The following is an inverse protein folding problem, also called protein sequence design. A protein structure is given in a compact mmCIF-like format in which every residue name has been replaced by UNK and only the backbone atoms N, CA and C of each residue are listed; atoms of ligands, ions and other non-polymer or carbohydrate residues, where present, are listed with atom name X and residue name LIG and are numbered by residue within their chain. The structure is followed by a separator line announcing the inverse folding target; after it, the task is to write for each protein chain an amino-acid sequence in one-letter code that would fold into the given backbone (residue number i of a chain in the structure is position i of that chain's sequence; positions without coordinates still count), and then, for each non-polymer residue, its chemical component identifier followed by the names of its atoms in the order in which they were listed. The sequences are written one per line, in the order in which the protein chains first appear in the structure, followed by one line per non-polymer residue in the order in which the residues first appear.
data_IF_196535595199
#
_entry.id   IF_196535595199
#
_cell.length_a   1.000
_cell.length_b   1.000
_cell.length_c   1.000
_cell.angle_alpha   90.00
_cell.angle_beta   90.00
_cell.angle_gamma   90.00
#
_symmetry.space_group_name_H-M   'P 1'
#
loop_
_entity.id
_entity.type
_entity.pdbx_description
1 polymer ?
#
# COMPACT_ATOMS: atom_id res chain seq x y z
N UNK A 1 11.24 7.78 -12.48
CA UNK A 1 11.15 8.56 -13.47
C UNK A 1 10.76 8.09 -14.62
N UNK A 2 9.90 8.27 -15.90
CA UNK A 2 10.45 7.13 -17.10
C UNK A 2 11.41 7.93 -17.87
N UNK A 3 12.60 7.17 -18.29
CA UNK A 3 13.42 7.68 -18.55
C UNK A 3 13.69 8.47 -20.04
N UNK A 4 12.57 8.57 -20.94
CA UNK A 4 12.55 8.65 -22.13
C UNK A 4 12.20 10.37 -22.35
N UNK A 5 13.14 11.05 -22.68
CA UNK A 5 13.14 12.96 -22.59
C UNK A 5 13.48 12.85 -21.51
N UNK A 6 14.29 12.32 -19.96
CA UNK A 6 14.29 12.83 -19.11
C UNK A 6 15.06 14.29 -19.29
N UNK A 7 15.26 15.54 -18.49
CA UNK A 7 16.58 16.33 -18.45
C UNK A 7 17.79 15.94 -18.64
N UNK A 8 18.49 14.61 -18.33
CA UNK A 8 19.81 14.49 -18.25
C UNK A 8 20.44 13.82 -19.66
N UNK A 9 19.00 13.18 -19.98
CA UNK A 9 19.20 12.90 -21.48
C UNK A 9 19.17 13.35 -22.51
N UNK A 10 18.57 14.93 -22.44
CA UNK A 10 18.72 16.11 -23.40
C UNK A 10 20.04 16.46 -23.35
N UNK A 11 20.59 17.12 -22.30
CA UNK A 11 21.67 17.74 -22.05
C UNK A 11 22.65 16.86 -21.88
N UNK A 12 22.65 15.50 -22.31
CA UNK A 12 23.80 14.20 -22.82
C UNK A 12 23.72 14.40 -24.11
N UNK A 13 22.72 14.22 -24.48
CA UNK A 13 22.74 14.54 -25.81
C UNK A 13 22.68 15.56 -27.03
N UNK A 14 22.50 16.70 -26.36
CA UNK A 14 22.63 18.27 -27.22
C UNK A 14 23.58 18.59 -26.27
N UNK A 15 24.23 18.54 -25.74
CA UNK A 15 25.30 19.77 -24.80
C UNK A 15 26.61 18.68 -24.07
N UNK A 16 26.48 17.32 -24.37
CA UNK A 16 27.93 16.80 -24.28
C UNK A 16 27.75 16.04 -22.89
N UNK A 17 28.59 15.29 -22.59
CA UNK A 17 29.00 14.27 -20.75
C UNK A 17 29.24 15.44 -19.85
N UNK A 18 30.49 16.34 -20.43
CA UNK A 18 30.79 17.72 -19.16
C UNK A 18 30.07 18.39 -18.79
N UNK A 19 28.96 18.80 -19.72
CA UNK A 19 27.88 20.17 -19.21
C UNK A 19 26.70 18.91 -18.61
N UNK A 20 26.77 17.52 -18.77
CA UNK A 20 25.43 17.07 -18.00
C UNK A 20 26.44 16.48 -16.56
N UNK A 21 27.81 16.03 -16.29
CA UNK A 21 28.40 15.97 -15.14
C UNK A 21 27.88 17.20 -14.22
N UNK A 22 28.60 18.43 -15.20
CA UNK A 22 28.54 19.53 -14.46
C UNK A 22 27.17 20.47 -13.85
N UNK A 23 26.12 19.74 -14.50
CA UNK A 23 25.06 20.07 -14.27
C UNK A 23 24.28 19.86 -12.79
N UNK A 24 24.23 17.91 -12.87
CA UNK A 24 24.03 17.02 -11.72
C UNK A 24 25.16 17.27 -10.43
N UNK A 25 26.00 17.92 -10.65
CA UNK A 25 26.83 18.26 -9.34
C UNK A 25 26.87 19.85 -8.52
N UNK A 26 26.51 20.77 -9.59
CA UNK A 26 25.71 22.25 -9.40
C UNK A 26 24.28 21.87 -8.73
N UNK A 27 23.38 21.06 -9.24
CA UNK A 27 22.18 20.44 -7.96
C UNK A 27 22.44 19.64 -7.05
N UNK A 28 23.59 18.96 -6.89
CA UNK A 28 23.59 18.56 -5.67
C UNK A 28 24.36 19.15 -4.89
N UNK A 29 25.27 20.26 -5.17
CA UNK A 29 25.88 21.54 -4.25
C UNK A 29 24.55 22.11 -3.85
N UNK A 30 23.24 22.45 -5.04
CA UNK A 30 22.19 23.42 -4.29
C UNK A 30 21.49 22.77 -3.32
N UNK A 31 21.17 21.44 -3.36
CA UNK A 31 20.43 20.42 -2.61
C UNK A 31 20.84 20.17 -1.37
N UNK A 32 22.37 20.34 -1.26
CA UNK A 32 22.81 19.96 0.30
C UNK A 32 22.60 21.45 0.58
N UNK A 33 23.08 22.91 0.22
CA UNK A 33 22.96 23.84 0.67
C UNK A 33 21.69 24.46 1.55
N UNK A 34 20.78 23.75 0.46
CA UNK A 34 19.23 23.79 0.90
C UNK A 34 18.89 22.36 2.37
N UNK A 35 19.25 21.56 2.18
CA UNK A 35 19.00 20.80 3.01
C UNK A 35 19.77 21.33 4.44
N UNK A 36 21.12 21.78 4.75
CA UNK A 36 21.61 22.33 5.56
C UNK A 36 20.96 23.28 6.84
N UNK A 37 19.70 24.06 5.42
CA UNK A 37 19.43 25.65 6.19
C UNK A 37 18.01 24.67 6.43
N UNK A 38 17.30 24.24 6.08
CA UNK A 38 15.82 23.78 5.82
C UNK A 38 15.77 22.06 6.78
N UNK A 39 16.45 21.32 6.58
CA UNK A 39 16.47 19.77 7.36
C UNK A 39 15.49 19.61 6.54
N UNK A 40 15.18 18.29 6.58
CA UNK A 40 14.53 17.22 6.05
C UNK A 40 13.57 16.00 6.72
N UNK A 41 12.68 16.00 7.07
CA UNK A 41 12.39 14.76 8.14
C UNK A 41 11.05 14.16 7.86
N UNK A 42 10.29 12.70 8.10
CA UNK A 42 9.52 12.67 8.08
C UNK A 42 8.89 12.04 9.95
N UNK A 43 7.95 13.35 10.20
CA UNK A 43 7.89 12.58 11.57
C UNK A 43 6.61 11.98 11.65
N UNK A 44 6.29 11.40 13.33
CA UNK A 44 4.63 10.49 13.14
C UNK A 44 3.81 11.30 12.92
N UNK A 45 3.21 12.52 12.70
CA UNK A 45 2.47 13.77 12.07
C UNK A 45 1.84 13.12 10.65
N UNK A 46 3.29 13.15 9.94
CA UNK A 46 2.74 12.99 8.30
C UNK A 46 2.47 11.93 8.13
N UNK A 47 2.29 10.56 9.30
CA UNK A 47 1.90 8.92 8.85
C UNK A 47 0.28 8.95 9.69
N UNK A 48 -0.27 10.45 10.20
CA UNK A 48 -1.77 9.96 11.06
C UNK A 48 -2.41 10.32 10.03
N UNK A 49 -3.45 9.74 9.45
CA UNK A 49 -4.37 10.27 8.86
C UNK A 49 -5.90 11.23 9.66
N UNK A 50 -6.32 12.28 8.93
CA UNK A 50 -7.33 12.69 9.62
C UNK A 50 -8.47 11.81 9.55
N UNK A 51 -8.88 10.96 8.18
CA UNK A 51 -9.92 10.11 8.02
C UNK A 51 -9.68 8.63 8.00
N UNK A 52 -9.36 7.90 9.26
CA UNK A 52 -9.50 6.90 10.02
C UNK A 52 -10.72 6.06 10.04
N UNK A 53 -11.94 6.99 9.80
CA UNK A 53 -12.85 7.10 9.95
C UNK A 53 -13.63 6.30 8.67
N UNK A 54 -13.04 6.79 7.32
CA UNK A 54 -13.77 6.09 6.49
C UNK A 54 -12.94 4.94 5.96
N UNK A 55 -11.90 4.65 6.24
CA UNK A 55 -11.07 3.25 6.33
C UNK A 55 -11.82 1.82 6.60
N UNK A 56 -12.48 1.88 8.07
CA UNK A 56 -13.29 0.91 8.19
C UNK A 56 -14.73 1.40 7.56
N UNK A 57 -15.12 2.04 7.01
CA UNK A 57 -16.03 1.69 6.17
C UNK A 57 -15.87 1.24 3.95
N UNK A 58 -14.87 1.46 3.94
CA UNK A 58 -13.60 0.67 2.84
C UNK A 58 -13.86 -0.50 3.34
N UNK A 59 -13.32 -0.97 4.59
CA UNK A 59 -12.79 -2.24 5.14
C UNK A 59 -14.62 -3.25 4.46
N UNK A 60 -15.68 -2.96 5.59
CA UNK A 60 -16.99 -3.25 5.49
C UNK A 60 -17.69 -3.53 4.29
N UNK A 61 -17.45 -2.63 3.47
CA UNK A 61 -17.83 -2.82 1.93
C UNK A 61 -16.92 -2.95 0.94
N UNK A 62 -16.07 -3.74 1.30
CA UNK A 62 -15.49 -4.82 1.04
C UNK A 62 -16.12 -6.28 1.12
N UNK A 63 -15.82 -6.38 2.42
CA UNK A 63 -16.51 -7.59 2.96
C UNK A 63 -17.82 -8.17 2.67
N UNK A 64 -18.70 -6.82 2.72
CA UNK A 64 -20.19 -6.68 2.02
C UNK A 64 -20.17 -7.74 0.96
N UNK A 65 -19.37 -7.01 -0.38
CA UNK A 65 -19.22 -7.39 -1.68
C UNK A 65 -18.60 -8.69 -1.97
N UNK A 66 -17.56 -9.04 -1.22
CA UNK A 66 -17.28 -10.45 -1.15
C UNK A 66 -18.18 -11.68 -0.78
N UNK A 67 -18.55 -11.26 0.02
CA UNK A 67 -19.50 -11.92 0.67
C UNK A 67 -20.74 -12.19 -0.37
N UNK A 68 -21.20 -11.24 -1.16
CA UNK A 68 -22.26 -11.16 -1.90
C UNK A 68 -21.57 -11.90 -3.27
N UNK A 69 -20.74 -12.13 -3.82
CA UNK A 69 -19.59 -12.63 -4.72
C UNK A 69 -19.59 -14.16 -4.49
N UNK A 70 -19.28 -14.50 -3.36
CA UNK A 70 -19.74 -16.20 -2.61
C UNK A 70 -21.33 -16.84 -2.71
N UNK A 71 -22.11 -15.97 -2.15
CA UNK A 71 -23.40 -16.23 -2.33
C UNK A 71 -24.04 -16.36 -3.65
N UNK A 72 -23.19 -15.42 -4.73
CA UNK A 72 -24.12 -15.62 -5.86
C UNK A 72 -23.53 -16.48 -7.09
N UNK A 73 -22.29 -17.03 -6.87
CA UNK A 73 -21.32 -17.67 -7.38
C UNK A 73 -20.67 -19.55 -6.98
N UNK A 74 -21.60 -19.82 -7.89
CA UNK A 74 -21.24 -21.96 -7.44
C UNK A 74 -20.37 -21.96 -7.46
N UNK A 75 -19.58 -21.65 -8.71
CA UNK A 75 -17.89 -22.34 -9.42
C UNK A 75 -16.77 -21.20 -8.15
N UNK A 76 -16.61 -22.48 -7.10
CA UNK A 76 -15.39 -21.97 -6.30
C UNK A 76 -14.31 -21.25 -6.42
N UNK A 77 -13.91 -21.80 -7.96
CA UNK A 77 -12.67 -21.38 -8.46
C UNK A 77 -13.20 -19.86 -8.78
N UNK A 78 -14.04 -19.55 -9.64
CA UNK A 78 -14.49 -18.38 -9.92
C UNK A 78 -14.12 -17.25 -8.96
N UNK A 79 -15.80 -17.86 -7.97
CA UNK A 79 -15.91 -17.03 -6.43
C UNK A 79 -14.78 -16.69 -6.04
N UNK A 80 -13.61 -17.30 -5.70
CA UNK A 80 -12.47 -17.35 -4.67
C UNK A 80 -11.39 -16.22 -6.05
N UNK A 81 -11.48 -16.20 -7.10
CA UNK A 81 -10.55 -15.00 -8.44
C UNK A 81 -11.32 -13.36 -8.24
N UNK A 82 -12.79 -14.17 -7.93
CA UNK A 82 -13.35 -12.39 -7.94
C UNK A 82 -13.53 -12.00 -6.40
N UNK A 83 -13.14 -12.85 -5.65
CA UNK A 83 -13.40 -12.29 -4.00
C UNK A 83 -12.37 -11.72 -4.06
N UNK A 84 -11.35 -12.57 -4.19
CA UNK A 84 -9.30 -11.78 -4.47
C UNK A 84 -9.72 -10.37 -4.92
N UNK A 85 -10.10 -10.23 -6.14
CA UNK A 85 -10.15 -8.46 -6.87
C UNK A 85 -10.98 -7.84 -5.90
N UNK A 86 -11.99 -8.46 -5.36
CA UNK A 86 -12.55 -7.26 -4.49
C UNK A 86 -12.06 -6.96 -3.42
N UNK A 87 -11.56 -8.18 -2.78
CA UNK A 87 -10.46 -7.43 -1.40
C UNK A 87 -9.47 -7.00 -1.97
N UNK A 88 -9.01 -7.02 -3.34
CA UNK A 88 -7.59 -6.00 -3.18
C UNK A 88 -7.99 -4.77 -3.48
N UNK A 89 -9.44 -4.73 -4.37
CA UNK A 89 -9.60 -3.21 -4.76
C UNK A 89 -10.34 -2.29 -2.99
N UNK A 90 -10.39 -2.82 -2.23
CA UNK A 90 -10.47 -2.62 -0.60
C UNK A 90 -8.60 -1.68 -0.55
N UNK A 91 -7.56 -2.53 -0.94
CA UNK A 91 -6.35 -1.72 -0.85
C UNK A 91 -6.04 -0.84 -1.75
N UNK A 92 -6.99 -0.28 -2.56
CA UNK A 92 -6.64 0.66 -3.76
C UNK A 92 -7.40 1.94 -3.03
N UNK A 93 -8.55 1.53 -2.78
CA UNK A 93 -9.83 2.51 -2.18
C UNK A 93 -9.30 2.86 -1.27
N UNK A 94 -9.10 2.52 0.12
CA UNK A 94 -7.76 2.79 1.14
C UNK A 94 -6.31 3.61 0.57
N UNK A 95 -5.95 3.51 -0.03
CA UNK A 95 -4.87 4.16 -0.78
C UNK A 95 -5.26 5.74 -1.64
N UNK A 96 -6.42 5.27 -1.79
CA UNK A 96 -6.85 6.21 -2.19
C UNK A 96 -7.65 7.85 -1.24
N UNK A 97 -8.07 7.45 -0.36
CA UNK A 97 -8.43 7.67 1.17
C UNK A 97 -7.02 8.30 2.17
N UNK A 98 -6.23 7.50 1.75
CA UNK A 98 -4.97 7.90 2.60
C UNK A 98 -3.92 8.74 1.90
N UNK A 99 -4.26 8.88 1.16
CA UNK A 99 -3.85 9.97 -0.26
C UNK A 99 -4.55 11.22 0.31
N UNK A 100 -5.72 11.72 0.37
CA UNK A 100 -6.58 12.37 0.23
C UNK A 100 -6.76 12.67 1.71
N UNK A 101 -5.99 11.89 2.94
CA UNK A 101 -6.51 12.16 3.95
C UNK A 101 -5.15 13.00 4.80
N UNK A 102 -3.54 12.59 4.08
CA UNK A 102 -2.82 13.82 4.53
C UNK A 102 -2.62 15.02 3.98
N UNK A 103 -1.65 15.44 5.05
CA UNK A 103 -2.04 17.04 4.69
C UNK A 103 -1.29 17.54 3.21
N UNK A 104 -1.00 19.00 2.89
CA UNK A 104 -0.79 19.35 1.93
C UNK A 104 0.66 19.31 1.68
N UNK A 105 1.31 19.85 3.13
CA UNK A 105 2.63 20.46 3.43
C UNK A 105 2.96 19.07 4.69
N UNK A 106 3.25 17.66 3.55
CA UNK A 106 3.40 16.31 4.81
C UNK A 106 4.44 16.13 3.45
N UNK A 107 5.81 16.07 4.59
CA UNK A 107 7.08 15.30 4.06
C UNK A 107 6.96 14.25 3.31
N UNK A 108 5.91 13.06 3.62
CA UNK A 108 6.31 11.95 3.76
C UNK A 108 5.26 11.63 2.11
N UNK A 109 4.35 13.00 1.63
CA UNK A 109 3.85 12.77 0.37
C UNK A 109 4.89 13.64 -0.61
N UNK A 110 5.86 14.50 -0.07
CA UNK A 110 7.00 15.30 -1.06
C UNK A 110 8.29 14.02 -1.54
N UNK A 111 8.11 13.17 -0.42
CA UNK A 111 8.98 11.97 -1.02
C UNK A 111 8.56 11.18 -1.63
N UNK A 112 7.30 10.89 -2.17
CA UNK A 112 6.41 9.73 -3.01
C UNK A 112 6.35 10.67 -4.20
N UNK A 113 5.58 12.05 -4.09
CA UNK A 113 5.69 12.71 -5.20
C UNK A 113 6.86 13.23 -6.45
N UNK A 114 7.90 13.49 -5.55
CA UNK A 114 9.42 13.48 -6.11
C UNK A 114 9.84 12.66 -7.08
N UNK A 115 9.19 11.52 -6.75
CA UNK A 115 9.88 9.94 -6.75
C UNK A 115 11.66 9.45 -6.22
N UNK A 116 11.65 10.32 -5.20
CA UNK A 116 13.27 10.28 -4.74
C UNK A 116 12.83 8.45 -3.89
N UNK A 117 11.30 7.98 -3.22
CA UNK A 117 11.75 6.92 -2.42
C UNK A 117 10.14 6.56 -2.15
N UNK A 118 10.21 5.25 -2.77
CA UNK A 118 8.34 4.86 -2.45
C UNK A 118 7.32 5.12 -2.89
N UNK A 119 6.39 5.18 -2.60
CA UNK A 119 4.96 5.37 -3.81
C UNK A 119 4.10 5.57 -2.96
N UNK A 120 2.57 5.80 -3.59
CA UNK A 120 1.61 5.72 -2.78
C UNK A 120 1.17 4.31 -1.91
N UNK A 121 1.34 3.49 -2.62
CA UNK A 121 0.81 2.31 -1.78
C UNK A 121 1.96 1.72 -0.54
N UNK A 122 2.91 2.38 -0.32
CA UNK A 122 3.64 2.86 0.89
C UNK A 122 3.16 3.45 1.64
N UNK A 123 2.52 4.46 1.44
CA UNK A 123 1.78 5.66 2.11
C UNK A 123 0.44 4.25 2.76
N UNK A 124 -0.40 4.11 1.83
CA UNK A 124 -1.49 3.69 2.30
C UNK A 124 -1.06 2.45 3.42
N UNK A 125 -0.07 1.45 2.99
CA UNK A 125 0.29 0.95 3.96
C UNK A 125 0.87 0.91 5.93
N UNK A 126 1.01 2.22 5.53
CA UNK A 126 1.87 2.67 6.85
C UNK A 126 1.04 3.34 7.50
N UNK A 127 -0.84 4.28 6.73
CA UNK A 127 -1.61 5.16 7.58
C UNK A 127 -2.53 4.82 7.17
N UNK A 128 -3.25 3.76 6.11
CA UNK A 128 -4.29 3.63 6.16
C UNK A 128 -4.59 2.01 6.70
N UNK A 129 -4.57 1.06 5.69
CA UNK A 129 -4.93 -0.58 5.81
C UNK A 129 -3.52 -0.91 4.82
N UNK A 130 -3.42 -2.38 5.62
CA UNK A 130 -2.26 -2.97 4.42
C UNK A 130 -3.31 -3.92 3.52
N UNK A 131 -4.57 -3.90 3.97
CA UNK A 131 -5.58 -4.72 2.83
C UNK A 131 -4.82 -6.28 2.49
N UNK A 132 -5.38 -6.92 1.17
CA UNK A 132 -5.44 -8.06 0.74
C UNK A 132 -4.13 -8.36 0.77
N UNK A 133 -3.57 -9.55 1.18
CA UNK A 133 -2.13 -10.34 0.72
C UNK A 133 -2.08 -11.21 0.39
N UNK A 134 -1.25 -11.65 -0.91
CA UNK A 134 -1.46 -12.97 -1.38
C UNK A 134 -0.27 -13.43 -1.52
N UNK A 135 -0.27 -14.93 -1.50
CA UNK A 135 0.58 -15.74 -1.44
C UNK A 135 0.80 -16.43 -3.10
N UNK A 136 2.18 -15.88 -4.12
CA UNK A 136 2.23 -16.46 -5.60
C UNK A 136 0.44 -15.96 -5.99
N UNK A 137 0.06 -14.80 -6.03
CA UNK A 137 -1.06 -13.87 -6.82
C UNK A 137 -2.31 -14.81 -5.94
N UNK A 138 -2.73 -15.50 -5.25
CA UNK A 138 -3.89 -16.37 -4.77
C UNK A 138 -3.57 -15.86 -3.13
N UNK A 139 -5.11 -15.76 -3.15
CA UNK A 139 -5.23 -15.49 -1.20
C UNK A 139 -4.63 -16.55 -0.32
N UNK A 140 -4.57 -16.76 0.82
CA UNK A 140 -4.17 -17.45 1.72
C UNK A 140 -5.04 -19.41 1.69
N UNK A 141 -4.44 -20.30 1.46
CA UNK A 141 -5.06 -21.55 1.30
C UNK A 141 -5.22 -22.03 2.67
N UNK A 142 -6.30 -22.95 2.58
CA UNK A 142 -5.79 -24.17 4.02
C UNK A 142 -5.00 -24.97 4.03
N UNK A 143 -3.98 -25.42 4.02
CA UNK A 143 -2.75 -26.41 3.93
C UNK A 143 -2.64 -27.25 5.47
N UNK A 144 -2.93 -26.04 6.83
CA UNK A 144 -2.60 -26.83 7.90
C UNK A 144 -3.75 -27.72 8.20
N UNK A 145 -3.37 -28.69 9.48
CA UNK A 145 -4.73 -29.67 9.98
C UNK A 145 -5.77 -30.35 8.91
N UNK A 146 -4.92 -31.06 7.79
CA UNK A 146 -5.72 -31.40 6.92
C UNK A 146 -6.88 -31.05 6.25
N UNK A 147 -5.91 -29.78 5.92
CA UNK A 147 -6.55 -29.09 4.70
C UNK A 147 -7.67 -27.85 5.10
N UNK A 148 -7.79 -27.59 6.90
CA UNK A 148 -9.20 -26.99 7.56
C UNK A 148 -8.80 -26.10 8.15
N UNK A 149 -7.56 -25.37 8.26
CA UNK A 149 -6.67 -24.51 8.55
C UNK A 149 -5.87 -23.59 7.92
N UNK A 150 -5.63 -22.14 8.00
CA UNK A 150 -5.03 -21.73 6.84
C UNK A 150 -3.68 -21.10 7.77
N UNK A 151 -3.84 -20.59 8.90
CA UNK A 151 -2.50 -19.94 9.58
C UNK A 151 -2.61 -20.78 10.78
N UNK A 152 -1.30 -20.56 11.62
CA UNK A 152 -1.60 -21.04 13.17
C UNK A 152 -2.05 -20.75 14.30
N UNK A 153 -2.52 -19.40 13.74
CA UNK A 153 -3.20 -18.35 14.51
C UNK A 153 -4.98 -18.60 14.64
N UNK A 154 -5.24 -18.91 13.74
CA UNK A 154 -6.91 -19.24 13.55
C UNK A 154 -7.31 -20.21 13.66
N UNK A 155 -8.20 -20.63 14.63
CA UNK A 155 -9.16 -21.86 14.38
C UNK A 155 -9.25 -22.76 13.15
N UNK A 156 -9.38 -23.71 12.76
CA UNK A 156 -9.66 -25.09 12.00
C UNK A 156 -11.40 -25.42 11.62
N UNK A 157 -12.44 -24.25 12.81
CA UNK A 157 -13.32 -23.52 12.22
C UNK A 157 -13.64 -22.55 12.74
N UNK A 158 -13.98 -21.45 11.56
CA UNK A 158 -14.68 -20.08 11.34
C UNK A 158 -15.95 -20.51 11.11
N UNK A 159 -16.38 -19.35 11.64
CA UNK A 159 -18.11 -19.71 11.77
C UNK A 159 -18.39 -17.84 11.01
N UNK A 160 -17.42 -17.23 11.34
CA UNK A 160 -16.93 -15.89 11.33
C UNK A 160 -16.59 -15.44 9.88
N UNK A 161 -17.24 -14.69 8.52
CA UNK A 161 -16.91 -14.39 7.13
C UNK A 161 -15.54 -13.91 7.78
N UNK A 162 -15.55 -12.54 8.23
CA UNK A 162 -14.81 -11.63 8.36
C UNK A 162 -13.33 -11.97 8.84
N UNK A 163 -13.55 -13.20 10.17
CA UNK A 163 -12.42 -13.54 10.36
C UNK A 163 -11.78 -14.61 9.67
N UNK A 164 -12.58 -15.21 8.36
CA UNK A 164 -12.24 -16.04 7.25
C UNK A 164 -11.68 -15.12 6.81
N UNK A 165 -12.05 -14.18 6.12
CA UNK A 165 -10.92 -13.12 5.15
C UNK A 165 -10.19 -12.64 5.89
N UNK A 166 -9.87 -12.45 7.23
CA UNK A 166 -8.43 -12.63 7.57
C UNK A 166 -7.88 -13.41 7.62
N UNK A 167 -8.13 -14.62 8.12
CA UNK A 167 -7.51 -16.08 7.71
C UNK A 167 -7.24 -16.25 7.01
N UNK A 168 -7.09 -15.57 5.27
CA UNK A 168 -6.93 -16.01 4.02
C UNK A 168 -5.83 -14.66 3.61
N UNK A 169 -5.59 -13.99 4.68
CA UNK A 169 -4.49 -12.75 4.21
C UNK A 169 -5.34 -11.67 4.34
N UNK A 170 -6.29 -10.79 4.82
CA UNK A 170 -6.89 -9.67 4.48
C UNK A 170 -6.65 -8.97 5.79
N UNK A 171 -6.03 -8.05 6.09
CA UNK A 171 -5.14 -7.35 7.00
C UNK A 171 -5.85 -6.16 7.04
N UNK A 172 -6.52 -6.11 8.42
CA UNK A 172 -7.12 -4.25 8.67
C UNK A 172 -6.45 -3.21 8.87
N UNK A 173 -5.48 -3.57 9.63
CA UNK A 173 -4.61 -2.72 10.54
C UNK A 173 -3.50 -2.12 9.50
N UNK A 174 -3.08 -0.81 9.97
CA UNK A 174 -1.70 -0.31 8.95
C UNK A 174 -0.22 -0.74 10.29
N UNK A 175 0.48 -0.25 9.56
CA UNK A 175 1.70 -0.10 10.23
C UNK A 175 1.71 1.16 11.37
N UNK A 176 1.44 1.99 11.16
CA UNK A 176 0.81 3.08 12.56
C UNK A 176 -0.13 2.80 13.18
N UNK A 177 -1.21 2.23 13.25
CA UNK A 177 -1.91 1.94 13.83
C UNK A 177 -1.37 0.34 15.07
N UNK A 178 -0.24 -0.38 14.35
CA UNK A 178 0.08 -1.63 15.02
C UNK A 178 -0.54 -2.79 14.03
N UNK A 179 -0.18 -3.95 13.89
CA UNK A 179 -0.33 -5.26 13.71
C UNK A 179 -0.76 -5.76 15.04
N UNK A 180 -1.66 -6.38 15.07
CA UNK A 180 -2.45 -7.54 15.85
C UNK A 180 -1.25 -8.80 15.82
N UNK A 181 -1.24 -9.62 16.46
CA UNK A 181 -0.45 -10.90 16.77
C UNK A 181 -1.21 -12.19 15.47
N UNK A 182 -1.70 -11.40 15.14
CA UNK A 182 -2.15 -12.45 13.68
C UNK A 182 -2.79 -11.80 12.32
N UNK A 183 -2.26 -10.46 12.25
CA UNK A 183 -1.65 -10.05 11.22
C UNK A 183 -0.36 -10.21 10.38
N UNK A 184 0.67 -10.20 11.91
CA UNK A 184 1.64 -9.97 11.53
C UNK A 184 2.61 -11.34 11.57
#
# INVERSE_FOLDING_TARGET
GSSHNSLIQVLVKEYGEDVSVNFVNNVQFLAYAYILHHGFTVGISDCISTKSSNIDNVINKCFLEAKGIEDTIADKKISEIKVNASLSKGRDNGMKIAKDALKENNNFISTVTSGSKGDYFNIAQITGLLGQQNLSGKRITYTLNNNTRSLPHYSFKIDDKEIEYESKGFIKNSFIHGLNPREF
#
